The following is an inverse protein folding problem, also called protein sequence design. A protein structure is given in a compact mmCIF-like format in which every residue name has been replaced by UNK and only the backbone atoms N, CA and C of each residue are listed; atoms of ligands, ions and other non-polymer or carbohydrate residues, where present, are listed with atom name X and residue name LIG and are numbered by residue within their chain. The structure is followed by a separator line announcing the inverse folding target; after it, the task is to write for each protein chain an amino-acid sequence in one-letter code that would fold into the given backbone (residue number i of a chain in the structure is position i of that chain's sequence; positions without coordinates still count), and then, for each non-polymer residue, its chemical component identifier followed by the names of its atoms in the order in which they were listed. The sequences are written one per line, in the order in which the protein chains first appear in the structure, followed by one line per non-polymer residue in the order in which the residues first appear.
data_IF_731275694777
#
_entry.id   IF_731275694777
#
_cell.length_a   1.000
_cell.length_b   1.000
_cell.length_c   1.000
_cell.angle_alpha   90.00
_cell.angle_beta   90.00
_cell.angle_gamma   90.00
#
_symmetry.space_group_name_H-M   'P 1'
#
loop_
_entity.id
_entity.type
_entity.pdbx_description
1 polymer ?
#
# COMPACT_ATOMS: atom_id res chain seq x y z
N UNK A 1 8.49 49.45 -53.87
CA UNK A 1 8.63 50.64 -53.08
C UNK A 1 7.11 51.32 -53.31
N UNK A 2 6.41 50.92 -51.88
CA UNK A 2 5.08 51.80 -51.34
C UNK A 2 3.95 51.13 -52.06
N UNK A 3 2.86 50.44 -51.82
CA UNK A 3 2.16 51.30 -50.29
C UNK A 3 0.74 50.62 -49.78
N UNK A 4 0.57 50.71 -48.60
CA UNK A 4 -0.46 50.30 -47.62
C UNK A 4 -1.99 49.90 -48.03
N UNK A 5 -1.91 48.73 -47.78
CA UNK A 5 -3.51 48.28 -46.78
C UNK A 5 -5.21 49.19 -46.80
N UNK A 6 -6.00 48.82 -46.78
CA UNK A 6 -6.48 47.47 -45.64
C UNK A 6 -7.49 46.90 -46.10
N UNK A 7 -8.26 46.05 -45.18
CA UNK A 7 -9.53 45.55 -44.79
C UNK A 7 -10.18 44.14 -45.51
N UNK A 8 -10.61 43.60 -44.80
CA UNK A 8 -11.87 42.99 -44.37
C UNK A 8 -12.41 42.09 -43.08
N UNK A 9 -13.60 42.30 -42.41
CA UNK A 9 -13.41 41.68 -41.09
C UNK A 9 -14.27 40.35 -41.63
N UNK A 10 -13.49 39.23 -40.71
CA UNK A 10 -14.79 38.17 -40.64
C UNK A 10 -15.52 37.99 -39.10
N UNK A 11 -16.35 38.30 -38.91
CA UNK A 11 -17.36 38.31 -37.18
C UNK A 11 -17.62 36.43 -37.33
N UNK A 12 -17.04 36.16 -36.37
CA UNK A 12 -17.05 34.46 -36.45
C UNK A 12 -17.68 34.39 -35.02
N UNK A 13 -18.63 34.78 -34.60
CA UNK A 13 -19.03 34.68 -33.17
C UNK A 13 -20.04 33.51 -33.35
N UNK A 14 -19.85 32.17 -32.98
CA UNK A 14 -20.59 31.78 -32.20
C UNK A 14 -20.03 30.45 -32.06
N UNK A 15 -20.36 29.74 -30.16
CA UNK A 15 -20.72 28.68 -29.80
C UNK A 15 -19.43 27.39 -30.02
N UNK A 16 -18.51 27.53 -28.85
CA UNK A 16 -19.28 26.08 -28.21
C UNK A 16 -18.47 26.86 -26.37
N UNK A 17 -19.77 27.74 -25.70
CA UNK A 17 -19.33 27.74 -24.50
C UNK A 17 -20.36 26.13 -24.18
N UNK A 18 -19.46 25.20 -24.17
CA UNK A 18 -19.64 24.24 -23.04
C UNK A 18 -19.87 24.03 -22.37
N UNK A 19 -20.93 24.57 -21.42
CA UNK A 19 -22.02 24.74 -20.24
C UNK A 19 -21.09 23.31 -19.53
N UNK A 20 -20.08 23.79 -19.21
CA UNK A 20 -19.40 22.63 -18.07
C UNK A 20 -20.63 22.90 -16.69
N UNK A 21 -21.59 21.92 -16.84
CA UNK A 21 -22.32 21.89 -15.75
C UNK A 21 -21.96 20.25 -15.32
N UNK A 22 -20.85 21.03 -14.70
CA UNK A 22 -19.42 20.09 -13.46
C UNK A 22 -21.02 19.74 -12.39
N UNK A 23 -21.20 18.73 -12.33
CA UNK A 23 -22.43 18.10 -11.07
C UNK A 23 -21.47 18.81 -9.75
N UNK A 24 -22.19 19.56 -9.02
CA UNK A 24 -21.44 19.56 -7.82
C UNK A 24 -20.73 18.35 -7.38
N UNK A 25 -19.37 18.69 -6.72
CA UNK A 25 -18.65 17.79 -6.13
C UNK A 25 -19.63 17.34 -4.64
N UNK A 26 -19.85 16.24 -4.45
CA UNK A 26 -20.71 15.76 -2.93
C UNK A 26 -19.30 16.19 -2.17
N UNK A 27 -20.18 16.62 -0.74
CA UNK A 27 -19.56 16.37 0.83
C UNK A 27 -19.25 15.15 1.21
N UNK A 28 -18.31 14.57 1.72
CA UNK A 28 -18.51 13.51 2.10
C UNK A 28 -19.63 12.65 2.89
N UNK A 29 -20.29 13.79 3.43
CA UNK A 29 -21.49 13.25 4.04
C UNK A 29 -23.08 12.83 2.86
N UNK A 30 -22.22 13.06 1.75
CA UNK A 30 -23.18 12.65 0.96
C UNK A 30 -22.98 11.34 -0.06
N UNK A 31 -21.85 10.98 0.16
CA UNK A 31 -21.34 9.50 -0.27
C UNK A 31 -21.81 8.61 0.28
N UNK A 32 -21.43 7.22 -0.79
CA UNK A 32 -22.20 6.14 -0.33
C UNK A 32 -21.33 5.51 0.79
N UNK A 33 -19.92 4.93 1.12
CA UNK A 33 -19.45 4.70 1.60
C UNK A 33 -18.77 5.35 2.63
N UNK A 34 -18.25 6.43 2.03
CA UNK A 34 -17.52 7.04 2.44
C UNK A 34 -17.91 8.02 3.90
N UNK A 35 -19.26 8.22 3.66
CA UNK A 35 -20.03 9.45 4.91
C UNK A 35 -19.60 8.03 6.16
N UNK A 36 -19.21 6.93 5.96
CA UNK A 36 -19.46 5.64 7.36
C UNK A 36 -18.26 5.68 7.55
N UNK A 37 -17.03 6.12 7.24
CA UNK A 37 -15.75 5.79 7.95
C UNK A 37 -15.12 6.97 8.57
N UNK A 38 -14.32 7.10 9.33
CA UNK A 38 -14.01 7.70 9.88
C UNK A 38 -12.68 7.72 10.56
N UNK A 39 -11.55 8.51 10.47
CA UNK A 39 -10.20 7.69 10.68
C UNK A 39 -9.96 8.30 12.20
N UNK A 40 -9.21 7.20 12.57
CA UNK A 40 -8.66 7.21 14.05
C UNK A 40 -7.39 6.63 14.17
N UNK A 41 -7.06 7.10 14.50
CA UNK A 41 -5.15 7.17 14.97
C UNK A 41 -5.04 5.51 15.67
N UNK A 42 -5.74 5.65 16.56
CA UNK A 42 -5.62 4.00 17.45
C UNK A 42 -6.01 3.02 16.94
N UNK A 43 -6.73 2.80 15.92
CA UNK A 43 -7.29 1.80 15.25
C UNK A 43 -6.54 1.83 14.18
N UNK A 44 -5.48 2.71 13.52
CA UNK A 44 -4.74 2.53 12.74
C UNK A 44 -3.49 1.86 13.28
N UNK A 45 -2.79 2.35 14.39
CA UNK A 45 -1.80 2.02 14.82
C UNK A 45 -1.96 0.30 15.63
N UNK A 46 -3.26 -0.13 16.06
CA UNK A 46 -3.87 -1.25 16.30
C UNK A 46 -3.66 -2.12 14.85
N UNK A 47 -3.90 -1.86 14.03
CA UNK A 47 -4.11 -1.91 12.55
C UNK A 47 -2.82 -2.79 12.22
N UNK A 48 -1.99 -1.66 12.26
CA UNK A 48 -0.48 -2.34 11.45
C UNK A 48 0.07 -3.17 13.20
N UNK A 49 0.03 -3.29 13.73
CA UNK A 49 0.61 -3.66 15.32
C UNK A 49 0.15 -5.31 14.65
N UNK A 50 -1.25 -5.66 14.60
CA UNK A 50 -2.03 -6.89 14.53
C UNK A 50 -1.92 -7.57 13.28
N UNK A 51 -1.23 -6.80 12.34
CA UNK A 51 -0.88 -7.06 10.87
C UNK A 51 1.05 -7.64 10.92
N UNK A 52 1.41 -7.19 11.59
CA UNK A 52 2.82 -7.65 11.76
C UNK A 52 3.23 -8.59 13.29
N UNK A 53 2.13 -8.69 13.77
CA UNK A 53 1.97 -9.97 14.88
C UNK A 53 1.75 -11.31 14.00
N UNK A 54 0.63 -10.88 13.07
CA UNK A 54 0.18 -12.07 12.28
C UNK A 54 1.42 -12.06 11.39
N UNK A 55 2.07 -11.65 10.81
CA UNK A 55 3.27 -11.64 10.02
C UNK A 55 4.23 -12.53 10.78
N UNK A 56 4.60 -12.11 12.08
CA UNK A 56 5.38 -13.16 12.67
C UNK A 56 4.83 -13.92 13.53
N UNK A 57 3.44 -14.30 13.31
CA UNK A 57 3.27 -15.66 13.93
C UNK A 57 3.62 -16.51 12.59
N UNK A 58 3.26 -15.93 11.44
CA UNK A 58 3.18 -17.12 9.86
C UNK A 58 4.82 -17.53 9.50
N UNK A 59 5.39 -16.01 9.44
CA UNK A 59 7.02 -16.45 8.70
C UNK A 59 8.23 -15.55 9.43
N UNK A 60 7.60 -14.32 9.49
CA UNK A 60 8.44 -13.62 9.81
C UNK A 60 9.31 -13.54 11.32
N UNK A 61 10.74 -13.32 11.27
CA UNK A 61 11.36 -13.12 12.57
C UNK A 61 10.80 -12.33 13.59
N UNK A 62 10.23 -12.75 14.42
CA UNK A 62 9.79 -11.33 15.67
C UNK A 62 10.60 -10.40 15.97
N UNK A 63 11.80 -10.49 16.16
CA UNK A 63 13.13 -9.64 16.11
C UNK A 63 13.20 -8.58 15.23
N UNK A 64 12.36 -8.46 13.66
CA UNK A 64 12.55 -7.43 12.74
C UNK A 64 11.32 -6.80 13.34
N UNK A 65 10.35 -6.91 14.05
CA UNK A 65 9.66 -6.07 14.39
C UNK A 65 9.41 -4.82 15.43
N UNK A 66 10.33 -3.80 15.11
CA UNK A 66 10.66 -3.22 16.22
C UNK A 66 9.28 -1.98 16.50
N UNK A 67 8.93 -1.82 17.86
CA UNK A 67 7.83 -1.22 18.15
C UNK A 67 8.83 0.56 18.78
N UNK A 68 8.21 1.26 18.73
CA UNK A 68 8.76 3.00 19.59
C UNK A 68 9.24 2.24 20.89
N UNK A 69 9.82 3.23 21.59
CA UNK A 69 9.89 3.31 23.03
C UNK A 69 8.72 3.18 23.95
N UNK A 70 8.96 2.84 24.98
CA UNK A 70 7.54 2.85 25.92
C UNK A 70 6.24 3.99 25.91
N UNK A 71 5.89 3.76 25.03
CA UNK A 71 4.51 5.02 25.17
C UNK A 71 4.57 6.19 24.66
N UNK A 72 5.70 6.33 23.58
CA UNK A 72 6.29 7.41 22.61
C UNK A 72 6.15 7.07 21.30
N UNK A 73 6.67 7.96 21.03
CA UNK A 73 7.44 8.07 19.51
C UNK A 73 8.91 7.80 19.29
N UNK A 74 8.83 7.51 17.97
CA UNK A 74 10.34 7.43 17.67
C UNK A 74 11.01 8.71 17.72
N UNK A 75 12.67 8.17 18.43
CA UNK A 75 13.50 9.80 18.36
C UNK A 75 13.42 10.00 16.97
N UNK A 76 13.63 11.41 16.81
CA UNK A 76 13.40 11.99 15.75
C UNK A 76 11.85 12.32 14.68
N UNK A 77 10.93 11.91 15.50
CA UNK A 77 10.22 11.63 14.70
C UNK A 77 8.69 12.86 15.59
N UNK A 78 9.10 13.62 16.28
CA UNK A 78 8.48 14.77 16.25
C UNK A 78 8.23 16.05 15.45
N UNK A 79 6.82 16.71 15.64
CA UNK A 79 6.31 17.76 14.45
C UNK A 79 7.25 18.56 13.94
N UNK A 80 8.41 19.02 15.04
CA UNK A 80 9.27 20.16 15.49
C UNK A 80 10.07 19.01 14.36
N UNK A 81 10.63 18.02 14.37
CA UNK A 81 11.54 17.86 14.23
C UNK A 81 11.36 17.53 12.56
N UNK A 82 10.35 17.10 12.43
CA UNK A 82 10.00 16.78 10.92
C UNK A 82 9.04 17.63 9.95
N UNK A 83 9.17 19.05 10.34
CA UNK A 83 8.59 20.34 10.22
C UNK A 83 8.62 20.39 8.51
N UNK A 84 9.93 19.66 7.63
CA UNK A 84 9.87 19.91 6.81
C UNK A 84 9.39 19.13 5.71
N UNK A 85 8.90 18.09 6.67
CA UNK A 85 8.24 17.02 5.60
C UNK A 85 7.05 16.93 4.83
N UNK A 86 6.44 18.54 5.06
CA UNK A 86 5.67 18.44 3.95
C UNK A 86 4.13 18.07 4.21
N UNK A 87 4.21 17.44 5.22
CA UNK A 87 2.71 16.43 5.47
C UNK A 87 2.48 16.97 7.23
N UNK A 88 0.96 16.72 7.09
CA UNK A 88 0.19 17.60 8.30
C UNK A 88 0.82 16.75 9.69
N UNK A 89 0.67 17.30 10.98
CA UNK A 89 1.07 16.89 11.87
C UNK A 89 0.12 15.65 12.39
N UNK A 90 -0.98 15.42 11.66
CA UNK A 90 -1.40 14.09 12.28
C UNK A 90 -0.55 12.60 11.12
N UNK A 91 0.30 12.94 10.49
CA UNK A 91 0.60 12.01 9.81
C UNK A 91 1.96 12.08 9.91
N UNK A 92 2.58 13.04 11.12
CA UNK A 92 3.69 12.91 11.66
C UNK A 92 3.64 12.35 12.85
N UNK A 93 2.97 12.30 13.57
CA UNK A 93 2.26 12.00 15.01
C UNK A 93 1.80 9.92 14.83
N UNK A 94 1.19 10.22 13.76
CA UNK A 94 0.78 8.49 13.45
C UNK A 94 1.96 7.80 12.92
N UNK A 95 2.95 8.45 12.51
CA UNK A 95 3.63 7.83 11.55
C UNK A 95 5.46 7.31 12.70
N UNK A 96 5.06 8.42 13.89
CA UNK A 96 6.06 8.13 15.53
C UNK A 96 5.56 7.14 15.95
N UNK A 97 4.11 6.85 15.72
CA UNK A 97 3.99 5.69 17.21
C UNK A 97 3.82 4.12 16.07
N UNK A 98 3.76 4.10 15.04
CA UNK A 98 3.93 2.82 14.01
C UNK A 98 4.97 2.08 14.61
N UNK A 99 5.20 0.49 14.78
CA UNK A 99 5.63 -0.25 14.68
C UNK A 99 6.47 -0.31 13.67
N UNK A 100 7.98 -0.77 12.96
CA UNK A 100 8.37 -1.19 11.21
C UNK A 100 9.13 -2.40 11.42
N UNK A 101 9.00 -3.05 10.14
CA UNK A 101 9.90 -4.08 10.21
C UNK A 101 11.49 -3.24 9.95
N UNK A 102 12.28 -3.91 10.72
CA UNK A 102 13.83 -3.18 10.63
C UNK A 102 14.82 -4.83 10.71
N UNK A 103 15.16 -5.33 9.73
CA UNK A 103 15.94 -6.77 9.94
C UNK A 103 17.28 -6.39 10.13
N UNK A 104 18.40 -6.93 10.61
CA UNK A 104 19.81 -6.82 11.36
C UNK A 104 20.09 -8.22 10.21
N UNK A 105 21.33 -7.92 9.44
CA UNK A 105 21.36 -6.68 8.44
C UNK A 105 20.32 -6.49 7.53
N UNK A 106 20.47 -5.42 6.94
CA UNK A 106 18.97 -4.64 6.46
C UNK A 106 19.28 -5.28 5.22
N UNK A 107 18.56 -6.34 5.30
CA UNK A 107 18.08 -6.76 3.83
C UNK A 107 16.20 -6.56 3.85
N UNK A 108 16.03 -5.90 2.48
CA UNK A 108 14.92 -5.82 2.26
C UNK A 108 13.71 -7.23 2.58
N UNK A 109 12.30 -6.80 3.72
CA UNK A 109 11.77 -7.67 4.04
C UNK A 109 10.01 -7.92 3.10
N UNK A 110 9.39 -8.74 2.18
CA UNK A 110 8.37 -8.91 2.00
C UNK A 110 7.22 -8.42 3.60
N UNK A 111 6.35 -7.76 3.28
CA UNK A 111 5.01 -7.41 3.94
C UNK A 111 3.73 -8.12 3.31
N UNK A 112 3.87 -8.49 2.08
CA UNK A 112 3.01 -9.27 1.41
C UNK A 112 3.95 -9.29 -0.16
N UNK A 113 3.25 -9.91 -0.91
CA UNK A 113 3.67 -10.37 -1.79
C UNK A 113 3.87 -9.05 -2.65
N UNK A 114 5.20 -9.09 -3.69
CA UNK A 114 5.42 -8.00 -4.38
C UNK A 114 6.01 -6.02 -3.77
N UNK A 115 5.97 -6.46 -2.36
CA UNK A 115 5.66 -5.17 -1.58
C UNK A 115 6.69 -5.24 -0.30
N UNK A 116 7.26 -4.39 0.17
CA UNK A 116 7.78 -3.82 1.55
C UNK A 116 6.76 -2.75 1.80
N UNK A 117 7.08 -2.46 3.25
CA UNK A 117 6.26 -1.55 4.19
C UNK A 117 7.62 -0.53 4.69
N UNK A 118 7.64 0.92 4.44
CA UNK A 118 8.64 1.73 4.66
C UNK A 118 9.06 1.90 6.32
N UNK A 119 9.83 2.04 6.51
CA UNK A 119 10.17 2.36 8.33
C UNK A 119 10.70 3.91 8.02
N UNK A 120 9.51 4.09 8.17
CA UNK A 120 9.35 5.93 8.25
C UNK A 120 10.30 6.80 9.22
N UNK A 121 10.92 5.71 10.05
CA UNK A 121 11.19 5.87 11.34
C UNK A 121 12.79 6.38 11.03
N UNK A 122 13.50 4.70 10.41
CA UNK A 122 14.82 5.03 9.58
C UNK A 122 14.84 6.18 8.26
N UNK A 123 13.71 6.59 8.09
CA UNK A 123 13.40 7.70 6.89
C UNK A 123 13.75 8.93 7.69
N UNK A 124 13.66 9.30 9.38
CA UNK A 124 13.60 10.36 9.93
C UNK A 124 14.55 10.85 10.19
N UNK A 125 15.67 9.51 10.46
CA UNK A 125 16.87 9.65 10.99
C UNK A 125 17.83 10.40 9.98
N UNK A 126 17.76 10.22 9.26
CA UNK A 126 17.91 10.87 8.24
C UNK A 126 17.56 12.36 7.84
N UNK A 127 17.14 13.15 8.37
CA UNK A 127 16.36 14.27 8.46
C UNK A 127 17.27 15.58 9.39
N UNK A 128 17.45 16.58 8.92
CA UNK A 128 17.63 17.17 7.80
C UNK A 128 19.23 16.57 7.57
N UNK A 129 19.99 16.56 7.02
CA UNK A 129 21.54 16.69 6.72
C UNK A 129 21.70 18.26 5.56
N UNK A 130 20.63 17.96 4.64
CA UNK A 130 20.58 18.95 3.81
C UNK A 130 18.82 19.28 3.35
N UNK A 131 18.95 20.23 2.66
CA UNK A 131 17.37 20.71 1.87
C UNK A 131 17.46 19.92 0.30
N UNK A 132 18.40 18.96 0.25
CA UNK A 132 18.40 18.23 -1.10
C UNK A 132 17.85 16.76 -0.53
N UNK A 133 17.93 17.00 1.01
CA UNK A 133 17.31 15.65 1.45
C UNK A 133 15.74 15.63 2.00
N UNK A 134 15.23 17.00 2.10
CA UNK A 134 13.96 16.98 2.32
C UNK A 134 13.46 16.88 1.07
N UNK A 135 13.23 17.29 -0.16
CA UNK A 135 13.09 16.98 -1.54
C UNK A 135 12.84 15.36 -2.08
N UNK A 136 14.23 14.69 -1.79
CA UNK A 136 14.05 13.08 -1.88
C UNK A 136 12.90 12.15 -0.27
N UNK A 137 12.39 13.20 0.63
CA UNK A 137 11.80 12.77 1.86
C UNK A 137 10.52 12.97 1.26
N UNK A 138 10.00 14.17 0.42
CA UNK A 138 8.69 14.22 -0.11
C UNK A 138 8.60 13.62 -1.18
N UNK A 139 9.47 13.08 -1.92
CA UNK A 139 9.44 12.28 -2.91
C UNK A 139 9.01 11.18 -2.29
N UNK A 140 9.53 10.51 -1.48
CA UNK A 140 9.38 9.05 -0.67
C UNK A 140 7.73 8.79 -0.06
N UNK A 141 7.29 10.14 0.05
CA UNK A 141 6.25 10.33 0.19
C UNK A 141 5.23 10.25 -0.34
N UNK A 142 5.41 10.79 -1.87
CA UNK A 142 4.05 11.02 -2.60
C UNK A 142 4.33 10.20 -3.68
N UNK A 143 5.56 8.82 -3.43
CA UNK A 143 5.64 7.91 -4.56
C UNK A 143 6.01 8.59 -6.18
N UNK A 144 5.01 8.10 -6.83
CA UNK A 144 5.14 8.65 -8.57
C UNK A 144 4.33 10.05 -8.73
N UNK A 145 3.62 10.17 -7.44
CA UNK A 145 2.90 11.19 -7.92
C UNK A 145 3.46 12.24 -7.71
N UNK A 146 2.78 13.89 -8.21
CA UNK A 146 3.93 14.85 -8.24
C UNK A 146 3.18 15.53 -6.74
N UNK A 147 1.83 15.50 -6.96
CA UNK A 147 0.82 16.34 -5.42
C UNK A 147 0.38 15.57 -5.22
N UNK A 148 0.48 14.99 -3.89
CA UNK A 148 -0.29 14.29 -3.11
C UNK A 148 -0.46 15.24 -1.74
N UNK A 149 -1.93 15.31 -1.25
CA UNK A 149 -2.05 16.45 0.07
C UNK A 149 -1.29 15.68 1.23
N UNK A 150 -1.18 17.05 2.19
CA UNK A 150 -0.35 16.82 3.32
C UNK A 150 -0.84 15.35 4.33
N UNK A 151 -2.26 15.29 4.36
CA UNK A 151 -2.74 14.26 5.26
C UNK A 151 -2.89 13.03 4.38
N UNK A 152 -2.01 12.99 3.12
CA UNK A 152 -2.00 11.81 2.76
C UNK A 152 -0.25 11.03 2.69
N UNK A 153 0.59 9.58 2.73
CA UNK A 153 1.27 9.41 2.71
C UNK A 153 1.76 7.87 2.41
N UNK A 154 2.99 7.81 1.11
CA UNK A 154 3.04 6.83 0.72
C UNK A 154 3.78 5.54 1.87
N UNK A 155 3.17 4.18 1.64
CA UNK A 155 3.15 3.32 2.63
C UNK A 155 4.53 2.20 2.18
N UNK A 156 4.79 2.13 0.78
CA UNK A 156 5.82 1.12 0.37
C UNK A 156 6.82 1.87 -0.37
N UNK A 157 7.80 1.11 -0.82
CA UNK A 157 9.17 1.41 -1.51
C UNK A 157 9.28 0.90 -2.93
N UNK A 158 8.25 0.01 -3.18
CA UNK A 158 7.90 -0.52 -4.56
C UNK A 158 7.12 0.16 -5.45
N UNK A 159 7.49 1.04 -6.45
CA UNK A 159 6.12 1.90 -7.62
C UNK A 159 5.40 0.83 -8.24
N UNK A 160 5.55 -0.12 -8.35
CA UNK A 160 4.82 -1.12 -8.98
C UNK A 160 3.59 -2.03 -7.85
N UNK A 161 3.66 -1.37 -6.54
CA UNK A 161 2.54 -1.51 -5.40
C UNK A 161 2.65 -0.41 -4.63
N UNK A 162 2.34 0.77 -5.28
CA UNK A 162 2.16 1.78 -4.57
C UNK A 162 0.94 1.85 -3.46
N UNK A 163 1.21 2.34 -2.18
CA UNK A 163 -0.02 2.65 -1.43
C UNK A 163 0.34 3.67 -0.53
N UNK A 164 -0.79 4.47 -0.74
CA UNK A 164 -0.93 5.75 0.42
C UNK A 164 -2.15 5.77 1.20
N UNK A 165 -1.63 5.78 2.44
CA UNK A 165 -2.27 6.19 3.22
C UNK A 165 -3.35 7.56 3.51
N UNK A 166 -4.42 7.58 3.76
CA UNK A 166 -4.86 9.14 3.74
C UNK A 166 -5.40 9.05 5.64
N UNK A 167 -4.80 9.74 6.42
CA UNK A 167 -6.09 9.96 7.45
C UNK A 167 -6.65 11.02 7.46
N UNK A 168 -7.18 12.13 6.59
CA UNK A 168 -8.50 12.83 6.35
C UNK A 168 -9.70 11.86 6.51
N UNK A 169 -9.42 10.88 5.72
CA UNK A 169 -10.56 9.69 5.00
C UNK A 169 -10.41 8.47 5.86
N UNK A 170 -9.50 8.05 6.58
CA UNK A 170 -9.15 6.59 6.74
C UNK A 170 -9.30 5.69 6.32
N UNK A 171 -8.76 5.97 4.95
CA UNK A 171 -8.33 5.20 3.76
C UNK A 171 -6.63 4.98 3.75
N UNK A 172 -6.66 2.87 2.60
CA UNK A 172 -5.34 2.94 2.38
C UNK A 172 -5.89 2.94 0.92
N UNK A 173 -5.28 3.08 0.05
CA UNK A 173 -5.31 3.31 -1.44
C UNK A 173 -3.96 2.51 -2.10
N UNK A 174 -4.73 1.34 -3.19
CA UNK A 174 -3.83 0.55 -3.90
C UNK A 174 -4.14 1.05 -5.33
N UNK A 175 -3.31 2.26 -5.71
CA UNK A 175 -3.84 2.26 -7.37
C UNK A 175 -3.01 1.41 -8.05
N UNK A 176 -2.18 0.67 -7.84
CA UNK A 176 -1.89 -0.77 -8.44
C UNK A 176 -0.74 -0.08 -9.54
N UNK A 177 0.32 -0.96 -9.83
CA UNK A 177 1.12 -0.64 -11.55
C UNK A 177 0.25 -1.56 -11.76
N UNK A 178 0.68 -1.58 -13.37
CA UNK A 178 -0.14 -2.40 -14.94
C UNK A 178 0.42 -3.79 -14.88
N UNK A 179 0.56 -4.64 -13.39
CA UNK A 179 0.37 -5.77 -12.88
C UNK A 179 0.08 -6.45 -11.76
N UNK A 180 -0.87 -7.03 -11.91
CA UNK A 180 -1.76 -7.56 -11.24
C UNK A 180 -1.91 -9.21 -11.17
N UNK A 181 -2.23 -10.05 -10.10
CA UNK A 181 -3.07 -9.36 -8.89
C UNK A 181 -2.45 -9.17 -7.76
N UNK A 182 -2.98 -9.08 -6.57
CA UNK A 182 -2.55 -8.32 -5.62
C UNK A 182 -4.05 -7.92 -4.68
N UNK A 183 -4.44 -6.85 -4.11
CA UNK A 183 -5.17 -6.27 -3.80
C UNK A 183 -6.85 -5.95 -4.92
N UNK A 184 -5.81 -5.49 -6.18
CA UNK A 184 -6.81 -5.19 -7.69
C UNK A 184 -7.38 -6.76 -7.75
N UNK A 185 -7.35 -7.99 -7.37
CA UNK A 185 -7.97 -9.04 -7.20
C UNK A 185 -9.06 -9.30 -7.05
N UNK A 186 -9.19 -8.43 -5.41
CA UNK A 186 -10.98 -8.71 -4.79
C UNK A 186 -11.18 -7.39 -5.50
N UNK A 187 -10.76 -6.28 -5.74
CA UNK A 187 -11.60 -5.27 -6.28
C UNK A 187 -12.14 -5.91 -7.76
N UNK A 188 -11.89 -6.84 -8.29
CA UNK A 188 -12.22 -6.83 -9.37
C UNK A 188 -13.14 -8.21 -9.50
N UNK A 189 -13.55 -8.86 -8.15
CA UNK A 189 -14.13 -9.85 -7.73
C UNK A 189 -15.74 -9.00 -6.86
N UNK A 190 -16.80 -8.95 -7.24
CA UNK A 190 -17.81 -8.14 -7.21
C UNK A 190 -18.85 -9.08 -5.68
N UNK A 191 -18.20 -10.09 -5.89
CA UNK A 191 -18.86 -11.23 -4.43
C UNK A 191 -17.83 -11.53 -2.90
N UNK A 192 -16.75 -10.28 -2.68
CA UNK A 192 -15.96 -10.58 -1.99
C UNK A 192 -16.28 -9.95 -0.30
N UNK A 193 -15.76 -10.69 0.86
CA UNK A 193 -16.00 -10.35 2.05
C UNK A 193 -14.91 -8.93 2.52
N UNK A 194 -14.45 -8.71 1.36
CA UNK A 194 -13.62 -7.39 1.62
C UNK A 194 -14.27 -6.23 0.14
N UNK A 195 -14.94 -5.80 0.04
CA UNK A 195 -15.55 -5.05 -1.05
C UNK A 195 -14.68 -3.71 -0.82
N UNK A 196 -14.00 -2.88 -2.01
CA UNK A 196 -13.53 -1.81 -1.90
C UNK A 196 -14.63 -0.74 -1.84
N UNK A 197 -14.07 0.55 -1.43
CA UNK A 197 -14.94 1.96 -1.67
C UNK A 197 -15.50 2.14 -3.08
N UNK A 198 -16.72 2.41 -2.82
CA UNK A 198 -17.52 2.20 -4.36
C UNK A 198 -17.87 3.61 -4.57
N UNK A 199 -17.57 4.78 -3.58
CA UNK A 199 -17.50 6.16 -3.91
C UNK A 199 -16.44 6.37 -5.11
N UNK A 200 -16.70 7.30 -6.21
CA UNK A 200 -15.74 7.92 -7.73
C UNK A 200 -15.02 9.29 -6.86
N UNK A 201 -14.09 8.56 -7.44
CA UNK A 201 -13.37 10.24 -6.99
C UNK A 201 -13.51 11.20 -7.28
N UNK A 202 -14.05 10.87 -8.84
CA UNK A 202 -14.46 12.22 -9.51
C UNK A 202 -15.89 12.47 -8.92
N UNK A 203 -16.25 12.06 -7.85
CA UNK A 203 -18.04 12.52 -7.10
C UNK A 203 -17.14 13.73 -6.12
N UNK A 204 -16.06 13.52 -5.19
CA UNK A 204 -15.64 13.96 -4.26
C UNK A 204 -13.99 14.64 -3.74
N UNK A 205 -13.62 14.15 -4.69
CA UNK A 205 -12.02 14.31 -4.84
C UNK A 205 -12.02 15.99 -5.73
N UNK A 206 -10.39 16.42 -5.76
CA UNK A 206 -9.80 17.59 -6.53
C UNK A 206 -9.89 17.28 -7.66
N UNK A 207 -9.61 17.58 -9.23
CA UNK A 207 -8.70 17.53 -10.22
C UNK A 207 -7.85 16.21 -10.07
N UNK A 208 -7.27 17.01 -9.43
CA UNK A 208 -5.41 17.10 -9.53
C UNK A 208 -5.52 15.56 -8.47
N UNK A 209 -6.98 15.08 -7.63
CA UNK A 209 -6.41 13.64 -6.97
C UNK A 209 -7.22 12.76 -7.20
N UNK A 210 -8.11 12.39 -8.15
CA UNK A 210 -8.94 11.50 -8.96
C UNK A 210 -7.85 10.49 -9.10
N UNK A 211 -6.62 11.29 -9.70
CA UNK A 211 -5.97 10.27 -10.80
C UNK A 211 -4.67 9.51 -9.53
N UNK A 212 -4.90 9.70 -8.79
CA UNK A 212 -3.84 8.65 -7.68
C UNK A 212 -4.75 8.05 -7.25
N UNK A 213 -6.25 8.02 -6.93
CA UNK A 213 -7.07 7.72 -6.18
C UNK A 213 -8.05 6.75 -6.97
N UNK A 214 -7.92 7.16 -8.04
CA UNK A 214 -8.85 5.63 -9.14
C UNK A 214 -7.89 5.12 -10.21
N UNK A 215 -6.74 5.37 -9.22
CA UNK A 215 -5.20 4.33 -10.32
C UNK A 215 -5.47 4.33 -11.98
N UNK A 216 -5.16 5.78 -12.43
CA UNK A 216 -5.73 5.95 -13.58
C UNK A 216 -6.78 4.88 -14.42
N UNK A 217 -6.96 3.77 -13.57
CA UNK A 217 -7.61 2.67 -14.58
C UNK A 217 -9.48 2.76 -14.39
N UNK A 218 -9.43 3.64 -13.73
CA UNK A 218 -10.81 3.11 -12.59
C UNK A 218 -10.94 2.32 -11.50
N UNK A 219 -10.47 1.73 -11.55
CA UNK A 219 -10.73 0.40 -10.30
C UNK A 219 -10.12 1.00 -9.05
N UNK A 220 -11.59 0.68 -8.53
CA UNK A 220 -11.94 1.47 -7.47
C UNK A 220 -10.73 0.15 -6.11
N UNK A 221 -9.76 0.83 -6.04
CA UNK A 221 -9.19 -0.21 -5.06
C UNK A 221 -8.53 0.39 -3.54
N UNK A 222 -9.40 0.82 -2.75
CA UNK A 222 -9.35 1.67 -1.71
C UNK A 222 -10.00 0.84 -0.73
N UNK A 223 -9.98 0.66 0.66
CA UNK A 223 -9.95 0.11 1.82
C UNK A 223 -10.80 0.90 3.03
N UNK A 224 -11.33 0.92 4.43
CA UNK A 224 -10.64 1.47 5.35
C UNK A 224 -9.52 0.75 5.94
N UNK A 225 -8.65 1.35 6.48
CA UNK A 225 -7.55 0.99 7.25
C UNK A 225 -7.30 -0.68 8.12
N UNK A 226 -8.46 -0.51 9.07
CA UNK A 226 -8.47 -1.71 9.16
C UNK A 226 -8.96 -3.00 8.07
N UNK A 227 -9.80 -2.67 7.61
CA UNK A 227 -10.57 -3.84 6.57
C UNK A 227 -8.87 -4.14 5.35
N UNK A 228 -8.44 -3.02 5.33
CA UNK A 228 -7.19 -3.37 4.03
C UNK A 228 -6.34 -4.42 4.85
N UNK A 229 -5.95 -4.38 6.07
CA UNK A 229 -4.63 -5.44 6.67
C UNK A 229 -6.10 -6.42 6.82
N UNK A 230 -6.79 -6.53 7.38
CA UNK A 230 -7.64 -8.08 7.44
C UNK A 230 -7.52 -9.28 5.87
N UNK A 231 -7.91 -8.05 4.99
CA UNK A 231 -7.91 -8.27 3.71
C UNK A 231 -6.47 -8.60 3.34
N UNK A 232 -5.47 -8.20 4.01
CA UNK A 232 -3.99 -9.36 3.45
C UNK A 232 -3.40 -10.24 4.15
N UNK A 233 -3.78 -9.57 5.43
CA UNK A 233 -4.23 -11.42 6.70
C UNK A 233 -5.23 -12.86 5.98
N UNK A 234 -6.04 -12.41 5.27
CA UNK A 234 -6.76 -13.17 4.65
C UNK A 234 -6.19 -13.95 3.14
N UNK A 235 -5.49 -13.07 2.54
CA UNK A 235 -4.70 -13.50 1.24
C UNK A 235 -3.56 -14.62 2.04
N UNK A 236 -2.73 -14.33 2.97
CA UNK A 236 -1.72 -15.40 3.71
C UNK A 236 -2.62 -16.36 4.25
N UNK A 237 -4.03 -16.29 5.25
CA UNK A 237 -4.67 -17.08 5.53
C UNK A 237 -5.04 -18.58 4.51
N UNK A 238 -5.61 -18.12 2.91
CA UNK A 238 -6.06 -18.63 1.93
C UNK A 238 -4.13 -18.93 1.34
N UNK A 239 -3.71 -18.79 1.87
CA UNK A 239 -2.16 -19.18 0.68
C UNK A 239 -1.89 -18.68 -0.19
N UNK A 240 -2.87 -17.62 -0.87
CA UNK A 240 -2.67 -17.12 -2.01
C UNK A 240 -1.11 -16.06 -2.11
N UNK A 241 -0.73 -15.30 -1.00
CA UNK A 241 0.68 -14.90 -0.01
C UNK A 241 1.27 -16.24 0.30
N UNK A 242 2.47 -16.42 -0.22
CA UNK A 242 3.46 -17.84 0.38
C UNK A 242 4.23 -16.98 0.42
N UNK A 243 4.67 -17.17 2.01
CA UNK A 243 6.27 -16.77 2.42
C UNK A 243 7.09 -18.21 1.74
N UNK A 244 7.89 -17.74 1.08
CA UNK A 244 9.24 -19.15 0.67
C UNK A 244 10.21 -18.58 1.62
N UNK A 245 10.33 -18.30 2.81
CA UNK A 245 11.25 -17.97 3.88
C UNK A 245 10.84 -16.89 4.54
N UNK A 246 11.89 -16.56 5.53
CA UNK A 246 11.81 -15.28 6.75
C UNK A 246 11.37 -13.82 6.13
N UNK A 247 11.95 -13.78 4.81
CA UNK A 247 12.06 -12.58 3.93
C UNK A 247 11.47 -12.32 3.21
N UNK A 248 10.73 -13.39 2.13
CA UNK A 248 10.10 -13.20 0.71
C UNK A 248 8.98 -13.71 1.10
N UNK A 249 7.71 -13.47 0.08
CA UNK A 249 6.73 -13.58 -0.14
C UNK A 249 6.55 -13.54 -1.88
N UNK A 250 5.79 -14.49 -2.41
CA UNK A 250 5.02 -15.00 -3.70
C UNK A 250 3.55 -14.51 -3.33
N UNK A 251 3.34 -13.98 -4.64
CA UNK A 251 2.12 -14.15 -4.98
C UNK A 251 1.37 -15.57 -6.08
N UNK A 252 0.52 -16.48 -5.34
CA UNK A 252 0.64 -17.89 -5.90
C UNK A 252 -1.12 -18.05 -6.00
N UNK A 253 -1.94 -17.30 -6.58
CA UNK A 253 -2.79 -17.53 -7.10
C UNK A 253 -2.56 -18.62 -8.59
N UNK A 254 -4.28 -19.42 -8.28
CA UNK A 254 -4.30 -20.26 -9.40
C UNK A 254 -3.90 -20.26 -11.14
N UNK A 255 -2.97 -20.59 -11.31
CA UNK A 255 -2.09 -20.47 -13.22
C UNK A 255 -3.07 -21.43 -13.62
N UNK A 256 -3.11 -22.73 -12.83
CA UNK A 256 -3.79 -24.07 -13.62
C UNK A 256 -2.59 -25.06 -12.96
N UNK A 257 -2.89 -26.24 -13.33
CA UNK A 257 -2.73 -27.38 -12.81
C UNK A 257 -1.48 -27.86 -13.52
N UNK A 258 -1.13 -27.18 -15.06
CA UNK A 258 0.09 -27.74 -15.61
C UNK A 258 0.81 -26.84 -15.51
N UNK A 259 0.98 -25.92 -15.12
CA UNK A 259 1.70 -24.71 -14.61
C UNK A 259 3.21 -25.65 -13.90
N UNK A 260 4.25 -25.38 -14.03
CA UNK A 260 5.38 -26.41 -13.15
C UNK A 260 5.51 -25.12 -11.86
N UNK A 261 5.31 -23.72 -12.24
CA UNK A 261 5.56 -23.12 -10.84
C UNK A 261 3.99 -23.32 -9.51
N UNK A 262 3.05 -23.60 -10.24
CA UNK A 262 1.82 -24.06 -9.79
C UNK A 262 2.49 -25.05 -8.48
N UNK A 263 2.71 -26.30 -9.91
CA UNK A 263 3.19 -27.34 -8.55
C UNK A 263 3.80 -27.32 -7.55
N UNK A 264 4.69 -26.35 -7.98
CA UNK A 264 5.95 -26.15 -6.61
C UNK A 264 5.20 -25.18 -5.79
N UNK A 265 4.22 -24.22 -5.93
CA UNK A 265 3.68 -23.43 -4.68
C UNK A 265 2.54 -24.58 -4.12
N UNK A 266 1.86 -25.54 -5.03
CA UNK A 266 0.90 -26.56 -4.16
C UNK A 266 1.96 -27.45 -2.73
N UNK A 267 3.07 -27.42 -3.53
CA UNK A 267 4.03 -28.26 -2.50
C UNK A 267 4.11 -27.67 -1.42
N UNK A 268 4.70 -26.63 -1.26
CA UNK A 268 4.93 -25.21 -0.10
C UNK A 268 3.28 -25.31 0.47
N UNK A 269 2.43 -25.05 -0.38
CA UNK A 269 0.81 -24.94 0.37
C UNK A 269 0.83 -26.14 1.41
N UNK A 270 0.92 -27.38 0.87
CA UNK A 270 1.37 -28.95 1.24
C UNK A 270 2.01 -28.14 2.50
N UNK A 271 3.20 -28.19 2.88
CA UNK A 271 3.87 -27.77 3.88
C UNK A 271 3.09 -27.21 4.88
N UNK A 272 2.95 -25.43 4.54
CA UNK A 272 1.99 -24.77 5.58
C UNK A 272 0.89 -25.54 6.24
N UNK A 273 -0.23 -26.68 5.57
CA UNK A 273 -0.96 -27.30 5.38
C UNK A 273 -0.79 -28.43 6.53
N UNK A 274 0.44 -29.24 6.46
CA UNK A 274 0.83 -30.17 7.40
C UNK A 274 1.91 -29.79 8.72
N UNK A 275 1.98 -28.10 8.39
CA UNK A 275 2.33 -27.57 10.28
C UNK A 275 1.10 -27.07 11.05
N UNK A 276 0.30 -27.48 10.72
CA UNK A 276 -1.15 -26.58 11.05
C UNK A 276 -1.44 -25.56 10.58
N UNK A 277 -1.29 -24.68 9.86
CA UNK A 277 -1.39 -23.42 9.02
C UNK A 277 -3.44 -23.83 8.40
N UNK A 278 -4.36 -22.42 8.74
CA UNK A 278 -3.79 -21.62 9.58
C UNK A 278 -4.34 -21.65 11.06
N UNK A 279 -4.43 -22.69 11.49
CA UNK A 279 -4.99 -22.51 13.18
C UNK A 279 -3.80 -22.13 13.88
N UNK A 280 -3.53 -21.17 13.99
CA UNK A 280 -2.24 -20.13 14.82
C UNK A 280 -2.59 -20.95 16.55
N UNK A 281 -3.56 -21.61 16.43
CA UNK A 281 -3.09 -22.86 18.14
C UNK A 281 -2.43 -23.85 17.70
N UNK A 282 -2.15 -24.25 16.54
CA UNK A 282 -1.64 -25.50 15.93
C UNK A 282 -0.11 -25.47 15.37
N UNK A 283 -0.22 -24.37 14.39
CA UNK A 283 0.99 -23.88 13.46
C UNK A 283 2.07 -24.12 14.22
N UNK A 284 3.39 -24.51 13.46
CA UNK A 284 4.52 -24.62 13.97
C UNK A 284 5.34 -24.00 13.35
N UNK A 285 5.40 -22.78 13.32
CA UNK A 285 6.33 -21.36 12.52
C UNK A 285 7.59 -22.02 12.25
N UNK A 286 8.62 -22.15 13.17
CA UNK A 286 9.86 -22.31 13.01
C UNK A 286 10.21 -23.68 11.86
N UNK A 287 9.46 -24.73 12.23
CA UNK A 287 9.56 -26.19 11.92
C UNK A 287 8.89 -26.19 10.29
N UNK A 288 7.98 -25.02 10.16
CA UNK A 288 7.62 -24.87 8.72
C UNK A 288 7.99 -23.98 7.80
N UNK A 289 9.01 -22.92 8.37
CA UNK A 289 10.02 -22.53 7.79
C UNK A 289 11.08 -23.31 7.65
N UNK A 290 11.65 -24.48 8.52
CA UNK A 290 12.70 -25.38 8.23
C UNK A 290 12.39 -25.56 7.10
N UNK A 291 10.99 -26.39 7.28
CA UNK A 291 10.86 -27.52 5.85
C UNK A 291 10.94 -26.43 4.31
N UNK A 292 10.42 -25.29 4.18
CA UNK A 292 10.19 -24.69 3.19
C UNK A 292 11.47 -24.53 2.60
N UNK A 293 12.50 -23.53 3.46
CA UNK A 293 13.50 -23.74 3.05
C UNK A 293 14.33 -24.70 2.65
N UNK A 294 14.53 -26.10 2.82
CA UNK A 294 14.82 -27.36 2.40
C UNK A 294 13.93 -27.39 0.95
N UNK A 295 13.03 -27.20 1.14
CA UNK A 295 11.82 -27.57 -0.23
C UNK A 295 12.45 -26.47 -1.17
N UNK A 296 12.70 -25.46 -1.11
CA UNK A 296 13.08 -24.33 -1.95
C UNK A 296 14.58 -24.32 -2.31
N UNK A 297 15.46 -24.95 -1.96
CA UNK A 297 16.92 -25.84 -2.01
C UNK A 297 17.03 -26.67 -2.99
N UNK A 298 15.88 -27.88 -3.03
CA UNK A 298 15.64 -28.72 -3.92
C UNK A 298 15.15 -28.10 -5.12
N UNK A 299 14.11 -27.03 -5.10
CA UNK A 299 14.03 -26.98 -6.13
C UNK A 299 15.16 -25.81 -7.00
N UNK A 300 15.53 -24.85 -6.02
CA UNK A 300 16.86 -24.02 -6.95
C UNK A 300 18.10 -25.33 -7.53
N UNK A 301 18.38 -26.63 -6.97
CA UNK A 301 18.93 -27.18 -7.35
C UNK A 301 18.75 -27.94 -8.72
N UNK A 302 17.40 -28.29 -8.75
CA UNK A 302 16.97 -28.62 -10.31
C UNK A 302 17.23 -27.99 -11.45
N UNK A 303 16.85 -26.23 -11.31
CA UNK A 303 16.99 -25.43 -12.09
C UNK A 303 18.58 -25.03 -12.28
N UNK A 304 19.38 -26.09 -11.77
CA UNK A 304 21.30 -25.62 -12.33
C UNK A 304 21.85 -26.69 -12.69
N UNK A 305 21.22 -27.58 -13.05
CA UNK A 305 21.25 -28.84 -13.98
C UNK A 305 21.44 -28.78 -15.94
#
# INVERSE_FOLDING_TARGET
MSNAQPTDHDDGRDSSDEDDSRVPRLSISETQDLCNITYSREETIAAFRSYYEFLSTMYLDPAFVQTPPDGGVWPGMTVENMRNFGKTDEVVELLGRLPYIRPVPRQPVDAGAMFELKDWASIAERLPLSDEDAEIILTESQGSYRQIPAHVVGLTHNRDAEMFLDTHLGLIYFPGGSCTPGPTRIAQNADVQFSPIADCADDYAAEGDVEWRDARTGLRCAWAIPDFFEMLKFYFRELNYIPLNRIQVVEAFDRGPDDEEEQEMDAIRTIFLEHGWPDLNRYENDKCMDAIERRMDEFDQRYRV
#
